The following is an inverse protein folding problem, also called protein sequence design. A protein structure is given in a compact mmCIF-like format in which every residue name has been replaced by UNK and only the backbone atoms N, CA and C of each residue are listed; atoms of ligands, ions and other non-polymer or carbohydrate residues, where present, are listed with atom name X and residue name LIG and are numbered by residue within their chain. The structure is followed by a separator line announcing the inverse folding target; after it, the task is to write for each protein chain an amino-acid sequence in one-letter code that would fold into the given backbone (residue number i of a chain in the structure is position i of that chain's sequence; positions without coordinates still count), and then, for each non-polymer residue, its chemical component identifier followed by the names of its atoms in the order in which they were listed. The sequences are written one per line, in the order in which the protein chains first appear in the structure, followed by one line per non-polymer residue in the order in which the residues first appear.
data_IF_607181318925
#
_entry.id   IF_607181318925
#
_cell.length_a   1.000
_cell.length_b   1.000
_cell.length_c   1.000
_cell.angle_alpha   90.00
_cell.angle_beta   90.00
_cell.angle_gamma   90.00
#
_symmetry.space_group_name_H-M   'P 1'
#
loop_
_entity.id
_entity.type
_entity.pdbx_description
1 polymer ?
#
# COMPACT_ATOMS: atom_id res chain seq x y z
N UNK A 1 2.22 24.36 -8.22
CA UNK A 1 3.13 24.54 -9.20
C UNK A 1 4.52 24.56 -8.70
N UNK A 2 5.34 23.78 -9.42
CA UNK A 2 6.58 23.75 -9.59
C UNK A 2 6.92 24.91 -10.75
N UNK A 3 7.98 25.58 -10.75
CA UNK A 3 8.97 26.55 -11.43
C UNK A 3 9.25 26.37 -12.54
N UNK A 4 8.83 25.64 -13.61
CA UNK A 4 9.21 25.24 -14.57
C UNK A 4 7.73 24.21 -15.23
N UNK A 5 6.58 24.80 -14.93
CA UNK A 5 5.47 24.65 -15.81
C UNK A 5 5.09 23.17 -16.37
N UNK A 6 6.14 22.20 -16.14
CA UNK A 6 5.77 20.77 -16.05
C UNK A 6 4.88 20.40 -15.35
N UNK A 7 3.83 19.43 -15.23
CA UNK A 7 2.49 19.03 -14.00
C UNK A 7 3.43 18.27 -13.44
N UNK A 8 3.05 18.21 -11.96
CA UNK A 8 3.69 17.12 -11.38
C UNK A 8 3.52 15.88 -11.27
N UNK A 9 4.20 15.03 -11.63
CA UNK A 9 3.99 13.79 -12.08
C UNK A 9 3.37 13.06 -10.27
N UNK A 10 2.32 12.50 -10.37
CA UNK A 10 1.65 11.73 -9.04
C UNK A 10 2.36 10.01 -9.14
N UNK A 11 2.24 9.65 -8.55
CA UNK A 11 2.16 7.87 -8.46
C UNK A 11 1.14 7.45 -8.37
N UNK A 12 0.72 6.23 -8.08
CA UNK A 12 -0.47 5.37 -7.33
C UNK A 12 0.43 4.07 -6.50
N UNK A 13 0.62 4.29 -5.22
CA UNK A 13 1.10 3.28 -4.64
C UNK A 13 0.07 2.44 -4.10
N UNK A 14 0.18 0.70 -4.40
CA UNK A 14 -0.72 -0.11 -4.19
C UNK A 14 0.05 -0.99 -3.26
N UNK A 15 -0.09 -0.99 -1.52
CA UNK A 15 -0.14 -1.88 -0.83
C UNK A 15 -0.74 -2.72 -0.17
N UNK A 16 -0.45 -4.62 -0.61
CA UNK A 16 -1.43 -5.22 -0.51
C UNK A 16 -0.54 -6.13 1.09
N UNK A 17 -1.98 -6.25 1.93
CA UNK A 17 -1.40 -6.83 3.56
C UNK A 17 -2.24 -7.88 3.41
N UNK A 18 -1.68 -8.57 4.82
CA UNK A 18 -2.95 -9.66 5.49
C UNK A 18 -3.97 -8.63 6.26
N UNK A 19 -5.04 -8.52 6.67
CA UNK A 19 -6.13 -8.07 7.14
C UNK A 19 -5.26 -7.45 8.60
N UNK A 20 -5.99 -6.54 8.96
CA UNK A 20 -6.10 -6.04 10.34
C UNK A 20 -4.39 -5.17 10.33
N UNK A 21 -3.83 -4.97 8.91
CA UNK A 21 -2.62 -4.37 9.09
C UNK A 21 -2.34 -2.65 8.01
N UNK A 22 -3.71 -2.92 7.35
CA UNK A 22 -3.52 -1.64 6.78
C UNK A 22 -3.97 -0.76 7.61
N UNK A 23 -4.60 -0.52 9.18
CA UNK A 23 -4.28 0.78 9.50
C UNK A 23 -2.87 1.36 9.89
N UNK A 24 -2.14 0.55 10.21
CA UNK A 24 -0.72 0.74 10.41
C UNK A 24 0.01 1.13 9.11
N UNK A 25 -0.30 0.52 7.66
CA UNK A 25 0.34 0.98 6.97
C UNK A 25 0.12 2.43 6.51
N UNK A 26 -1.63 2.68 6.48
CA UNK A 26 -2.12 3.99 6.34
C UNK A 26 -0.76 4.79 7.30
N UNK A 27 -0.87 5.08 8.31
CA UNK A 27 -0.47 5.21 9.44
C UNK A 27 1.01 5.78 8.99
N UNK A 28 1.54 4.93 9.13
CA UNK A 28 3.38 4.59 8.36
C UNK A 28 3.36 5.89 7.02
N UNK A 29 2.62 5.88 6.62
CA UNK A 29 2.70 6.58 5.46
C UNK A 29 1.71 8.27 5.63
N UNK A 30 1.28 8.22 6.58
CA UNK A 30 1.23 9.46 6.81
C UNK A 30 2.25 10.23 7.89
N UNK A 31 2.94 9.63 8.78
CA UNK A 31 4.38 9.87 8.85
C UNK A 31 5.18 10.44 8.00
N UNK A 32 5.22 9.72 6.99
CA UNK A 32 6.46 10.14 5.95
C UNK A 32 6.03 11.21 5.33
N UNK A 33 4.40 12.12 5.58
CA UNK A 33 3.92 13.44 4.45
C UNK A 33 3.59 12.99 3.21
N UNK A 34 2.86 11.69 3.74
CA UNK A 34 1.88 11.32 2.45
C UNK A 34 0.18 11.45 2.83
N UNK A 35 -0.20 12.31 2.69
CA UNK A 35 -1.74 12.46 2.86
C UNK A 35 -2.75 12.35 2.98
N UNK A 36 -2.53 11.68 1.23
CA UNK A 36 -3.78 10.41 1.06
C UNK A 36 -3.49 9.06 1.18
N UNK A 37 -4.25 8.57 1.95
CA UNK A 37 -4.69 7.02 1.92
C UNK A 37 -6.07 6.54 1.55
N UNK A 38 -6.10 5.46 1.11
CA UNK A 38 -7.34 5.23 1.23
C UNK A 38 -7.40 3.58 1.55
N UNK A 39 -8.13 3.16 2.34
CA UNK A 39 -7.63 1.04 2.91
C UNK A 39 -8.97 0.66 1.91
N UNK A 40 -8.89 -0.19 1.45
CA UNK A 40 -9.95 -0.96 1.28
C UNK A 40 -10.04 -2.66 1.60
N UNK A 41 -10.99 -3.62 1.85
CA UNK A 41 -10.92 -4.73 2.22
C UNK A 41 -10.61 -5.23 0.72
N UNK A 42 -9.78 -6.10 0.49
CA UNK A 42 -9.32 -7.17 -0.32
C UNK A 42 -9.84 -8.29 -0.54
N UNK A 43 -9.94 -9.53 -1.18
CA UNK A 43 -9.55 -10.71 -1.19
C UNK A 43 -8.74 -11.35 -2.42
N UNK A 44 -7.29 -11.82 -1.84
CA UNK A 44 -6.68 -12.98 -2.03
C UNK A 44 -6.94 -14.39 -2.40
N UNK A 45 -6.22 -14.58 -3.42
CA UNK A 45 -6.15 -16.32 -4.04
C UNK A 45 -5.70 -16.89 -2.70
N UNK A 46 -5.61 -17.51 -1.73
CA UNK A 46 -4.90 -18.55 -0.68
C UNK A 46 -4.17 -19.68 -1.80
N UNK A 47 -2.84 -19.38 -1.81
CA UNK A 47 -2.36 -19.98 -3.07
C UNK A 47 -2.53 -21.53 -2.66
N UNK A 48 -3.51 -22.52 -2.69
CA UNK A 48 -4.13 -23.93 -2.88
C UNK A 48 -4.66 -24.33 -1.56
N UNK A 49 -5.26 -25.51 -1.85
CA UNK A 49 -6.76 -26.46 -0.78
C UNK A 49 -5.49 -26.87 0.58
N UNK A 50 -3.63 -27.27 -0.04
CA UNK A 50 -3.06 -27.63 0.61
C UNK A 50 -2.77 -26.49 1.90
N UNK A 51 -2.88 -25.19 1.54
CA UNK A 51 -2.29 -24.00 2.69
C UNK A 51 -3.25 -23.88 3.62
N UNK A 52 -4.86 -24.29 2.97
CA UNK A 52 -5.99 -24.13 4.24
C UNK A 52 -6.41 -25.06 4.74
N UNK A 53 -5.70 -26.47 4.73
CA UNK A 53 -5.38 -27.31 5.90
C UNK A 53 -4.27 -27.41 6.84
N UNK A 54 -3.31 -26.92 6.22
CA UNK A 54 -2.32 -26.47 7.33
C UNK A 54 -2.52 -25.05 7.91
N UNK A 55 -4.14 -24.51 8.04
CA UNK A 55 -4.27 -23.09 8.75
C UNK A 55 -3.98 -22.09 8.34
N UNK A 56 -3.65 -22.06 6.86
CA UNK A 56 -2.45 -20.78 6.13
C UNK A 56 -3.04 -19.96 5.13
N UNK A 57 -4.39 -20.53 4.89
CA UNK A 57 -5.92 -19.65 3.90
C UNK A 57 -6.02 -18.37 4.43
N UNK A 58 -5.89 -17.73 4.89
CA UNK A 58 -6.20 -15.95 5.32
C UNK A 58 -6.12 -15.68 3.51
N UNK A 59 -7.07 -15.84 3.27
CA UNK A 59 -7.41 -14.94 1.66
C UNK A 59 -7.80 -13.20 2.27
N UNK A 60 -8.32 -13.20 3.35
CA UNK A 60 -8.84 -11.42 3.67
C UNK A 60 -7.52 -10.81 4.01
N UNK A 61 -7.68 -9.98 2.46
CA UNK A 61 -6.46 -8.69 2.68
C UNK A 61 -6.60 -7.50 2.83
N UNK A 62 -6.33 -6.82 3.62
CA UNK A 62 -6.38 -5.03 3.53
C UNK A 62 -5.33 -4.72 2.20
N UNK A 63 -6.21 -3.69 1.55
CA UNK A 63 -5.28 -2.82 0.44
C UNK A 63 -5.37 -1.10 0.77
N UNK A 64 -3.85 -0.45 0.78
CA UNK A 64 -4.01 0.41 0.96
C UNK A 64 -3.35 1.28 -0.48
N UNK A 65 -4.37 2.37 -0.75
CA UNK A 65 -3.93 3.00 -2.04
C UNK A 65 -3.28 4.82 -1.36
N UNK A 66 -1.99 5.04 -1.70
CA UNK A 66 -1.49 6.18 -1.26
C UNK A 66 -0.66 7.13 -2.45
N UNK A 67 -0.94 8.01 -2.34
CA UNK A 67 -0.69 8.87 -3.53
C UNK A 67 0.38 9.57 -3.49
N UNK A 68 1.35 9.26 -3.92
CA UNK A 68 3.03 9.23 -3.87
C UNK A 68 3.49 10.68 -4.95
N UNK A 69 4.18 12.06 -4.92
CA UNK A 69 5.17 12.48 -5.66
C UNK A 69 6.05 11.53 -6.88
N UNK A 70 6.03 11.32 -7.23
CA UNK A 70 7.05 10.21 -8.56
C UNK A 70 8.36 10.51 -8.75
N UNK A 71 8.73 11.44 -7.43
CA UNK A 71 10.03 11.94 -7.21
C UNK A 71 10.74 10.72 -6.02
N UNK A 72 9.58 10.36 -5.54
CA UNK A 72 9.70 9.67 -4.10
C UNK A 72 9.54 8.32 -4.24
N UNK A 73 8.99 7.77 -5.45
CA UNK A 73 9.20 6.13 -5.94
C UNK A 73 10.19 5.74 -5.76
N UNK A 74 11.47 6.17 -5.86
CA UNK A 74 12.44 5.25 -5.35
C UNK A 74 13.01 5.24 -3.98
N UNK A 75 12.46 5.91 -3.05
CA UNK A 75 12.14 5.47 -1.82
C UNK A 75 11.26 4.79 -1.32
N UNK A 76 10.46 3.88 -1.66
CA UNK A 76 9.45 3.52 -1.28
C UNK A 76 10.16 1.57 -0.67
N UNK A 77 11.07 1.37 -1.37
CA UNK A 77 11.47 0.52 -0.56
C UNK A 77 12.07 0.24 0.86
N UNK A 78 12.52 2.10 1.24
CA UNK A 78 13.13 2.15 2.52
C UNK A 78 11.87 2.95 3.43
N UNK A 79 10.10 3.22 2.64
CA UNK A 79 9.32 3.69 3.54
C UNK A 79 8.61 2.50 3.98
N UNK A 80 8.96 1.38 3.51
CA UNK A 80 8.56 0.30 4.18
C UNK A 80 9.07 -1.46 4.46
N UNK A 81 10.29 -0.68 4.79
CA UNK A 81 10.87 -1.81 5.51
C UNK A 81 11.17 -0.97 7.42
#
# INVERSE_FOLDING_TARGET
MNKNGRPATVGLMVTILDRGKGEQAAQICKERNLPFHFLCFGLGTAASDLLDYLGLGETKKDVVFSLIPWKDAERLPALLA
#
